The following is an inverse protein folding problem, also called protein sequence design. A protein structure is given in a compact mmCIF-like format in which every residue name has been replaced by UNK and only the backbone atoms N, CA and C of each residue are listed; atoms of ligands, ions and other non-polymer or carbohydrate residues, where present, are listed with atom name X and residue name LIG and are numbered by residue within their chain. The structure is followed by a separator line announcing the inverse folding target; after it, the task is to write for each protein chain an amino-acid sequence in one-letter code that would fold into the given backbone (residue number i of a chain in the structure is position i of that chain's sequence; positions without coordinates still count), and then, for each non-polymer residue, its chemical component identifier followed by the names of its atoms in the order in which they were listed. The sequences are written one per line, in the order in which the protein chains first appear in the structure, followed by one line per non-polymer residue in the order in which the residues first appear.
data_IF_514665509942
#
_entry.id   IF_514665509942
#
_cell.length_a   1.000
_cell.length_b   1.000
_cell.length_c   1.000
_cell.angle_alpha   90.00
_cell.angle_beta   90.00
_cell.angle_gamma   90.00
#
_symmetry.space_group_name_H-M   'P 1'
#
loop_
_entity.id
_entity.type
_entity.pdbx_description
1 polymer ?
#
# COMPACT_ATOMS: atom_id res chain seq x y z
N UNK A 1 -15.31 14.07 -10.96
CA UNK A 1 -14.27 13.37 -10.80
C UNK A 1 -14.22 12.25 -11.48
N UNK A 2 -12.85 11.81 -12.56
CA UNK A 2 -12.76 11.42 -13.14
C UNK A 2 -11.16 10.92 -13.32
N UNK A 3 -10.63 9.13 -13.33
CA UNK A 3 -9.29 9.26 -13.85
C UNK A 3 -8.84 8.92 -14.32
N UNK A 4 -7.58 9.74 -15.10
CA UNK A 4 -7.10 9.96 -16.42
C UNK A 4 -6.38 9.39 -16.74
N UNK A 5 -5.62 8.57 -15.70
CA UNK A 5 -4.47 7.30 -16.08
C UNK A 5 -4.30 6.34 -15.28
N UNK A 6 -3.29 5.78 -15.94
CA UNK A 6 -3.23 4.11 -15.35
C UNK A 6 -2.39 4.26 -14.40
N UNK A 7 -2.49 3.40 -13.22
CA UNK A 7 -2.00 3.40 -11.96
C UNK A 7 -0.51 3.47 -12.12
N UNK A 8 0.30 4.39 -11.54
CA UNK A 8 1.78 4.70 -11.57
C UNK A 8 2.37 4.67 -9.88
N UNK A 9 3.37 4.18 -9.85
CA UNK A 9 4.47 4.03 -8.73
C UNK A 9 4.75 5.36 -8.13
N UNK A 10 4.29 5.77 -7.14
CA UNK A 10 4.34 6.99 -6.37
C UNK A 10 6.23 7.07 -5.99
N UNK A 11 7.01 8.33 -6.80
CA UNK A 11 8.49 8.12 -6.57
C UNK A 11 9.02 7.84 -5.06
N UNK A 12 7.73 8.38 -4.00
CA UNK A 12 8.55 8.72 -2.63
C UNK A 12 8.61 6.98 -1.72
N UNK A 13 7.09 6.92 -1.75
CA UNK A 13 6.64 5.37 -1.20
C UNK A 13 6.15 4.09 -2.23
N UNK A 14 6.38 4.45 -3.36
CA UNK A 14 5.88 3.07 -4.57
C UNK A 14 5.01 2.66 -4.45
N UNK A 15 3.97 3.06 -3.73
CA UNK A 15 2.65 2.76 -3.99
C UNK A 15 1.55 3.22 -5.01
N UNK A 16 0.63 2.56 -5.86
CA UNK A 16 0.23 2.67 -6.86
C UNK A 16 -1.10 4.16 -6.71
N UNK A 17 -0.04 5.04 -7.54
CA UNK A 17 -1.10 6.28 -7.66
C UNK A 17 -1.62 6.60 -8.96
N UNK A 18 -3.05 7.35 -9.31
CA UNK A 18 -3.74 7.70 -10.60
C UNK A 18 -3.53 9.14 -10.51
N UNK A 19 -3.69 9.43 -11.51
CA UNK A 19 -4.03 11.00 -11.86
C UNK A 19 -5.73 11.23 -12.33
N UNK A 20 -6.02 12.46 -10.80
CA UNK A 20 -7.81 12.35 -10.95
C UNK A 20 -8.03 14.07 -11.32
N UNK A 21 -9.27 13.90 -12.13
CA UNK A 21 -9.14 15.49 -12.75
C UNK A 21 -10.57 15.41 -11.82
N UNK A 22 -10.21 16.97 -10.88
CA UNK A 22 -11.45 17.63 -10.33
C UNK A 22 -12.04 18.51 -11.02
N UNK A 23 -12.93 19.38 -10.76
CA UNK A 23 -13.39 20.73 -11.23
C UNK A 23 -12.75 21.72 -11.13
N UNK A 24 -11.74 21.74 -10.04
CA UNK A 24 -10.64 22.75 -9.97
C UNK A 24 -9.07 22.47 -10.56
N UNK A 25 -8.82 21.15 -11.34
CA UNK A 25 -7.63 21.25 -11.59
C UNK A 25 -7.15 19.85 -11.38
N UNK A 26 -6.29 19.36 -11.64
CA UNK A 26 -5.58 17.50 -11.93
C UNK A 26 -5.02 17.20 -10.59
N UNK A 27 -5.02 15.94 -9.92
CA UNK A 27 -3.73 15.74 -8.74
C UNK A 27 -3.60 14.38 -8.76
N UNK A 28 -2.11 13.73 -8.53
CA UNK A 28 -1.70 12.40 -8.39
C UNK A 28 -2.42 12.28 -7.43
N UNK A 29 -3.20 10.97 -7.39
CA UNK A 29 -3.53 10.77 -5.52
C UNK A 29 -3.27 9.11 -5.44
N UNK A 30 -3.24 8.36 -4.25
CA UNK A 30 -2.61 6.80 -4.09
C UNK A 30 -4.43 6.61 -4.54
N UNK A 31 -3.87 5.47 -4.95
CA UNK A 31 -5.48 4.34 -4.91
C UNK A 31 -5.77 3.47 -3.67
N UNK A 32 -6.98 4.08 -3.48
CA UNK A 32 -7.69 3.37 -2.04
C UNK A 32 -7.94 4.45 -1.08
N UNK A 33 -7.34 5.54 -0.74
CA UNK A 33 -6.83 6.57 -0.15
C UNK A 33 -7.50 7.61 -0.95
N UNK A 34 -7.09 8.22 -2.08
CA UNK A 34 -7.46 8.97 -2.88
C UNK A 34 -6.87 10.36 -2.35
N UNK A 35 -5.76 10.05 -1.33
CA UNK A 35 -4.77 11.19 -0.49
C UNK A 35 -3.84 11.80 -2.22
N UNK A 36 -3.65 12.85 -1.29
CA UNK A 36 -2.21 13.30 -2.69
C UNK A 36 -1.38 13.17 -1.91
N UNK A 37 -1.12 13.28 -0.68
CA UNK A 37 0.32 12.89 0.04
C UNK A 37 0.90 11.85 0.77
N UNK A 38 1.25 11.12 0.48
CA UNK A 38 2.10 9.96 1.17
C UNK A 38 1.68 9.82 2.41
N UNK A 39 0.67 9.13 3.02
CA UNK A 39 0.04 8.92 4.01
C UNK A 39 1.50 7.63 5.61
N UNK A 40 1.54 8.46 6.34
CA UNK A 40 2.38 7.76 6.80
C UNK A 40 2.17 6.05 7.35
N UNK A 41 3.27 5.10 7.42
CA UNK A 41 3.25 3.75 7.06
C UNK A 41 2.04 3.22 8.03
N UNK A 42 1.13 3.87 8.84
CA UNK A 42 0.25 3.39 9.94
C UNK A 42 -0.86 3.09 9.60
N UNK A 43 -1.17 3.22 7.63
CA UNK A 43 -3.02 3.06 7.21
C UNK A 43 -2.60 1.67 6.36
N UNK A 44 -1.71 0.73 6.58
CA UNK A 44 -1.06 -0.60 6.50
C UNK A 44 -1.77 -1.54 7.24
N UNK A 45 -3.31 -1.82 7.28
CA UNK A 45 -3.55 -3.29 7.73
C UNK A 45 -2.38 -3.63 7.85
N UNK A 46 -1.32 -3.75 9.14
CA UNK A 46 -0.44 -5.17 9.15
C UNK A 46 -1.29 -6.50 8.95
N UNK A 47 -0.84 -7.06 8.02
CA UNK A 47 -1.06 -8.24 7.70
C UNK A 47 -0.08 -9.11 8.85
N UNK A 48 -0.07 -8.52 10.03
CA UNK A 48 0.61 -9.49 11.26
C UNK A 48 1.13 -10.39 9.81
N UNK A 49 2.01 -10.49 9.49
CA UNK A 49 3.08 -11.32 8.87
C UNK A 49 3.05 -12.85 9.68
N UNK A 50 2.58 -13.68 9.03
CA UNK A 50 1.94 -14.90 9.81
C UNK A 50 3.68 -15.34 10.14
N UNK A 51 3.68 -15.62 11.78
CA UNK A 51 4.18 -16.34 12.50
C UNK A 51 3.48 -17.48 12.30
N UNK A 52 4.26 -17.86 11.51
CA UNK A 52 3.94 -19.75 10.77
C UNK A 52 5.58 -19.58 11.66
N UNK A 53 5.06 -20.09 12.94
CA UNK A 53 6.02 -20.67 14.01
C UNK A 53 6.79 -22.01 13.04
N UNK A 54 8.05 -21.73 12.88
CA UNK A 54 8.77 -23.08 11.67
C UNK A 54 8.76 -24.08 13.02
N UNK A 55 8.63 -25.36 12.30
CA UNK A 55 8.49 -26.50 13.10
C UNK A 55 9.46 -26.59 13.30
N UNK A 56 9.46 -26.63 15.23
CA UNK A 56 10.68 -27.27 16.09
C UNK A 56 10.02 -28.59 16.62
N UNK A 57 10.59 -29.28 15.88
CA UNK A 57 11.09 -30.94 15.83
C UNK A 57 11.19 -30.89 17.32
N UNK A 58 10.13 -31.71 18.64
CA UNK A 58 11.14 -32.07 19.61
C UNK A 58 12.18 -33.01 19.45
N UNK A 59 13.21 -32.56 19.91
CA UNK A 59 14.68 -33.67 19.49
C UNK A 59 14.56 -34.89 20.51
N UNK A 60 14.92 -35.65 19.70
CA UNK A 60 15.22 -37.39 20.28
C UNK A 60 15.60 -37.16 21.76
N UNK A 61 15.01 -37.89 22.80
CA UNK A 61 16.04 -38.53 24.31
C UNK A 61 16.00 -39.58 23.96
N UNK A 62 16.91 -40.22 23.74
CA UNK A 62 17.53 -41.84 24.20
C UNK A 62 17.90 -42.08 25.40
#
# INVERSE_FOLDING_TARGET
MFVDSSPQPCPQCARPTVLATYGWGRQWVHVGTWRSQCGDEASQPRRLASLTTSGQTPLTAG
#
